data_IF_810248040261
#
_entry.id   IF_810248040261
#
_cell.length_a   1.000
_cell.length_b   1.000
_cell.length_c   1.000
_cell.angle_alpha   90.00
_cell.angle_beta   90.00
_cell.angle_gamma   90.00
#
_symmetry.space_group_name_H-M   'P 1'
#
loop_
_entity.id
_entity.type
_entity.pdbx_description
1 polymer ?
#
# COMPACT_ATOMS: atom_id res chain seq x y z
N UNK A 1 -50.25 -13.71 -5.64
CA UNK A 1 -50.67 -12.51 -6.11
C UNK A 1 -51.28 -13.27 -7.81
N UNK A 2 -51.51 -14.05 -8.02
CA UNK A 2 -51.62 -14.74 -9.43
C UNK A 2 -53.62 -14.43 -9.54
N UNK A 3 -54.30 -14.46 -8.42
CA UNK A 3 -55.42 -14.61 -7.98
C UNK A 3 -56.72 -13.71 -8.75
N UNK A 4 -55.65 -12.18 -9.37
CA UNK A 4 -56.36 -11.24 -9.71
C UNK A 4 -57.07 -11.55 -11.23
N UNK A 5 -55.91 -11.47 -12.33
CA UNK A 5 -55.90 -11.94 -13.47
C UNK A 5 -56.49 -13.78 -13.56
N UNK A 6 -56.34 -14.61 -12.76
CA UNK A 6 -57.03 -15.63 -13.00
C UNK A 6 -58.52 -15.30 -12.46
N UNK A 7 -58.74 -14.56 -12.01
CA UNK A 7 -60.33 -14.08 -11.51
C UNK A 7 -61.12 -13.09 -12.52
N UNK A 8 -59.89 -12.11 -13.59
CA UNK A 8 -60.54 -11.75 -14.66
C UNK A 8 -60.85 -12.67 -15.70
N UNK A 9 -59.81 -13.49 -16.01
CA UNK A 9 -60.26 -15.00 -16.92
C UNK A 9 -61.73 -15.45 -16.86
N UNK A 10 -61.67 -15.64 -15.53
CA UNK A 10 -63.31 -16.85 -14.65
C UNK A 10 -64.49 -15.53 -14.86
N UNK A 11 -64.17 -14.36 -14.94
CA UNK A 11 -65.22 -13.54 -15.10
C UNK A 11 -65.80 -13.52 -16.32
N UNK A 12 -64.61 -13.14 -17.40
CA UNK A 12 -65.03 -13.39 -18.75
C UNK A 12 -65.04 -14.54 -19.51
N UNK A 13 -65.22 -15.74 -18.62
CA UNK A 13 -66.07 -16.91 -18.74
C UNK A 13 -66.84 -17.07 -18.62
N UNK A 14 -67.46 -16.15 -17.23
CA UNK A 14 -69.24 -16.28 -16.72
C UNK A 14 -69.98 -15.32 -17.76
N UNK A 15 -69.13 -14.09 -17.87
CA UNK A 15 -70.19 -13.61 -18.63
C UNK A 15 -70.29 -13.80 -20.24
N UNK A 16 -69.31 -14.60 -20.59
CA UNK A 16 -69.54 -15.05 -21.99
C UNK A 16 -70.23 -16.58 -21.54
N UNK A 17 -70.51 -16.93 -20.95
CA UNK A 17 -71.83 -18.08 -20.47
C UNK A 17 -73.03 -17.67 -20.32
N UNK A 18 -73.06 -16.67 -20.05
CA UNK A 18 -74.42 -15.84 -19.46
C UNK A 18 -74.67 -15.03 -20.41
N UNK A 19 -74.20 -14.44 -21.17
CA UNK A 19 -74.70 -13.84 -22.92
C UNK A 19 -75.11 -14.57 -23.38
N UNK A 20 -74.08 -16.31 -23.40
CA UNK A 20 -75.34 -17.23 -24.26
C UNK A 20 -76.36 -17.38 -23.97
N UNK A 21 -76.20 -17.60 -22.54
CA UNK A 21 -77.69 -18.30 -22.28
C UNK A 21 -79.11 -16.72 -22.58
N UNK A 22 -78.61 -15.77 -22.04
CA UNK A 22 -79.52 -14.53 -22.09
C UNK A 22 -79.16 -13.75 -23.91
N UNK A 23 -79.19 -15.03 -24.66
CA UNK A 23 -79.12 -13.98 -25.91
C UNK A 23 -80.49 -14.33 -26.73
N UNK A 24 -81.46 -14.74 -25.89
CA UNK A 24 -82.73 -14.69 -26.86
C UNK A 24 -83.79 -13.74 -26.33
N UNK A 25 -82.85 -13.09 -24.81
CA UNK A 25 -83.88 -11.89 -24.16
C UNK A 25 -83.41 -10.72 -24.61
N UNK A 26 -82.53 -9.96 -25.36
CA UNK A 26 -82.23 -8.78 -25.72
C UNK A 26 -80.93 -8.69 -26.60
N UNK A 27 -81.01 -7.88 -27.69
CA UNK A 27 -80.26 -8.22 -28.65
C UNK A 27 -78.57 -8.02 -28.23
N UNK A 28 -78.73 -6.69 -26.80
CA UNK A 28 -77.54 -6.37 -26.26
C UNK A 28 -76.51 -7.44 -25.98
N UNK A 29 -76.68 -8.57 -25.97
CA UNK A 29 -76.52 -9.53 -25.57
C UNK A 29 -75.48 -10.13 -26.49
N UNK A 30 -75.23 -10.22 -27.37
CA UNK A 30 -74.76 -10.07 -28.49
C UNK A 30 -73.33 -9.50 -29.03
N UNK A 31 -73.69 -8.08 -27.96
CA UNK A 31 -71.99 -7.16 -28.08
C UNK A 31 -71.56 -7.46 -26.64
N UNK A 32 -72.08 -7.99 -25.79
CA UNK A 32 -71.63 -8.53 -24.37
C UNK A 32 -70.89 -10.17 -24.74
N UNK A 33 -71.10 -10.51 -25.24
CA UNK A 33 -70.91 -12.04 -26.07
C UNK A 33 -69.82 -11.61 -26.65
N UNK A 34 -70.07 -10.96 -27.87
CA UNK A 34 -68.28 -10.41 -28.40
C UNK A 34 -67.41 -10.38 -27.78
N UNK A 35 -67.55 -9.28 -27.08
CA UNK A 35 -66.87 -8.77 -25.41
C UNK A 35 -66.02 -9.80 -24.85
N UNK A 36 -67.07 -10.58 -24.44
CA UNK A 36 -66.63 -11.36 -23.47
C UNK A 36 -65.76 -12.70 -24.26
N UNK A 37 -66.25 -13.32 -25.56
CA UNK A 37 -65.66 -14.00 -26.35
C UNK A 37 -64.21 -13.91 -26.41
N UNK A 38 -63.92 -12.76 -27.04
CA UNK A 38 -62.69 -12.37 -27.44
C UNK A 38 -61.83 -12.07 -26.13
N UNK A 39 -62.05 -11.51 -25.07
CA UNK A 39 -61.18 -11.01 -24.22
C UNK A 39 -61.12 -12.67 -23.47
N UNK A 40 -62.20 -13.42 -23.19
CA UNK A 40 -61.72 -14.55 -23.04
C UNK A 40 -60.68 -15.31 -23.58
N UNK A 41 -60.56 -15.55 -25.53
CA UNK A 41 -59.09 -15.77 -25.87
C UNK A 41 -58.22 -15.06 -25.74
N UNK A 42 -58.31 -13.60 -26.02
CA UNK A 42 -56.70 -12.93 -25.73
C UNK A 42 -56.18 -12.78 -24.07
N UNK A 43 -57.03 -13.19 -23.42
CA UNK A 43 -56.46 -13.70 -21.82
C UNK A 43 -55.93 -14.78 -21.99
N UNK A 44 -56.70 -16.18 -22.50
CA UNK A 44 -55.85 -17.48 -22.49
C UNK A 44 -55.01 -17.37 -23.34
N UNK A 45 -54.37 -16.33 -24.30
CA UNK A 45 -53.89 -16.51 -25.28
C UNK A 45 -52.58 -15.95 -24.88
N UNK A 46 -52.35 -14.86 -23.95
CA UNK A 46 -51.56 -14.27 -23.27
C UNK A 46 -51.46 -15.39 -21.49
N UNK A 47 -51.95 -15.91 -21.41
CA UNK A 47 -51.61 -16.73 -20.05
C UNK A 47 -50.72 -18.12 -20.54
N UNK A 48 -51.14 -18.49 -21.93
CA UNK A 48 -50.17 -18.98 -22.71
C UNK A 48 -48.80 -18.69 -22.85
N UNK A 49 -49.12 -17.47 -23.47
CA UNK A 49 -48.05 -16.86 -23.90
C UNK A 49 -46.55 -16.74 -22.51
N UNK A 50 -47.65 -16.09 -21.72
CA UNK A 50 -46.49 -15.90 -20.16
C UNK A 50 -46.07 -17.63 -19.43
N UNK A 51 -46.88 -18.35 -19.33
CA UNK A 51 -46.74 -19.89 -18.94
C UNK A 51 -45.83 -20.46 -19.95
N UNK A 52 -45.60 -19.79 -21.27
CA UNK A 52 -44.41 -20.18 -22.11
C UNK A 52 -43.14 -20.00 -21.98
N UNK A 53 -43.14 -18.94 -21.32
CA UNK A 53 -41.78 -18.13 -21.04
C UNK A 53 -41.12 -19.01 -20.49
N UNK A 54 -42.00 -19.07 -19.66
CA UNK A 54 -41.16 -19.88 -17.78
C UNK A 54 -41.29 -21.55 -17.64
N UNK A 55 -42.54 -22.19 -18.37
CA UNK A 55 -42.82 -24.03 -18.12
C UNK A 55 -43.13 -23.50 -19.24
N UNK A 56 -43.56 -25.14 -19.01
CA UNK A 56 -44.79 -26.20 -20.02
C UNK A 56 -46.00 -25.70 -19.57
N UNK A 57 -47.16 -25.19 -20.43
CA UNK A 57 -48.60 -24.86 -20.75
C UNK A 57 -48.95 -26.29 -20.40
N UNK A 58 -49.85 -26.45 -19.14
CA UNK A 58 -50.50 -27.81 -18.67
C UNK A 58 -49.44 -28.93 -18.31
N UNK A 59 -48.01 -28.65 -17.90
CA UNK A 59 -46.87 -29.45 -18.17
C UNK A 59 -46.36 -30.54 -19.54
N UNK A 60 -47.43 -30.08 -20.58
CA UNK A 60 -46.90 -30.73 -21.84
C UNK A 60 -46.20 -30.34 -22.65
N UNK A 61 -45.00 -30.84 -23.49
CA UNK A 61 -43.72 -30.60 -23.72
C UNK A 61 -44.28 -30.18 -25.14
N UNK A 62 -44.68 -29.37 -25.20
CA UNK A 62 -44.93 -28.22 -26.65
C UNK A 62 -43.93 -27.64 -27.02
N UNK A 63 -43.73 -27.75 -29.01
CA UNK A 63 -42.23 -27.10 -29.33
C UNK A 63 -42.71 -25.32 -29.19
N UNK A 64 -41.13 -25.07 -28.21
CA UNK A 64 -41.01 -23.68 -28.19
C UNK A 64 -41.98 -22.91 -27.39
N UNK A 65 -41.71 -24.34 -25.90
CA UNK A 65 -42.12 -23.54 -24.97
C UNK A 65 -40.97 -23.63 -23.14
N UNK A 66 -41.28 -23.34 -22.34
CA UNK A 66 -40.41 -23.22 -21.48
C UNK A 66 -38.90 -22.47 -21.81
N UNK A 67 -39.21 -21.20 -22.72
CA UNK A 67 -38.35 -21.01 -23.54
C UNK A 67 -36.94 -19.94 -22.41
N UNK A 68 -37.37 -19.45 -20.94
CA UNK A 68 -36.45 -19.37 -20.08
C UNK A 68 -35.21 -20.73 -19.65
N UNK A 69 -36.05 -21.57 -19.60
CA UNK A 69 -35.16 -22.81 -18.80
C UNK A 69 -34.25 -23.44 -20.11
N UNK A 70 -34.91 -23.21 -21.31
CA UNK A 70 -34.39 -23.64 -22.50
C UNK A 70 -33.28 -22.99 -22.92
N UNK A 71 -33.10 -21.86 -22.93
CA UNK A 71 -32.35 -20.85 -23.10
C UNK A 71 -30.84 -20.30 -21.72
N UNK A 72 -31.00 -20.99 -20.53
CA UNK A 72 -30.70 -20.78 -19.67
C UNK A 72 -29.06 -20.19 -19.91
N UNK A 73 -28.77 -21.04 -20.58
CA UNK A 73 -26.65 -21.10 -20.91
C UNK A 73 -26.76 -19.90 -21.70
N UNK A 74 -27.25 -19.59 -22.76
CA UNK A 74 -27.32 -18.90 -23.59
C UNK A 74 -27.54 -17.15 -22.72
N UNK A 75 -28.44 -16.83 -22.03
CA UNK A 75 -28.60 -15.93 -21.09
C UNK A 75 -27.68 -15.91 -19.96
N UNK A 76 -27.17 -17.05 -19.77
CA UNK A 76 -25.92 -16.97 -18.79
C UNK A 76 -24.63 -16.10 -19.54
N UNK A 77 -24.61 -16.23 -20.28
CA UNK A 77 -22.91 -15.99 -21.63
C UNK A 77 -23.52 -14.74 -22.08
N UNK A 78 -24.42 -14.41 -22.56
CA UNK A 78 -25.05 -13.03 -22.93
C UNK A 78 -25.14 -11.87 -21.48
N UNK A 79 -25.45 -12.10 -20.52
CA UNK A 79 -25.29 -11.14 -19.50
C UNK A 79 -23.80 -11.25 -19.00
N UNK A 80 -23.10 -11.99 -19.28
CA UNK A 80 -21.51 -12.10 -18.59
C UNK A 80 -20.97 -10.81 -19.50
N UNK A 81 -21.04 -10.75 -21.23
CA UNK A 81 -20.88 -10.37 -22.23
C UNK A 81 -21.20 -8.79 -22.24
N UNK A 82 -22.45 -8.31 -21.55
CA UNK A 82 -23.04 -7.32 -21.54
C UNK A 82 -22.04 -6.76 -20.58
N UNK A 83 -22.06 -7.10 -19.24
CA UNK A 83 -21.75 -6.56 -17.90
C UNK A 83 -20.01 -6.19 -18.55
N UNK A 84 -19.52 -7.06 -18.80
CA UNK A 84 -18.09 -6.73 -19.41
C UNK A 84 -17.80 -5.42 -20.25
N UNK A 85 -18.97 -5.81 -21.35
CA UNK A 85 -18.92 -4.62 -22.72
C UNK A 85 -19.38 -2.98 -22.04
N UNK A 86 -19.95 -3.20 -21.61
CA UNK A 86 -21.09 -2.04 -21.26
C UNK A 86 -21.31 -1.58 -19.49
N UNK A 87 -21.06 -2.59 -18.60
CA UNK A 87 -21.09 -2.17 -17.38
C UNK A 87 -19.52 -1.73 -16.77
N UNK A 88 -18.50 -2.86 -16.97
CA UNK A 88 -17.40 -2.47 -16.30
C UNK A 88 -16.35 -2.32 -17.10
N UNK A 89 -16.31 -1.02 -18.07
CA UNK A 89 -15.65 -0.19 -19.13
C UNK A 89 -14.74 0.61 -17.97
N UNK A 90 -13.08 0.38 -18.13
CA UNK A 90 -12.30 1.42 -17.56
C UNK A 90 -13.13 2.81 -17.55
N UNK A 91 -13.13 3.43 -18.10
CA UNK A 91 -13.95 4.70 -18.70
C UNK A 91 -14.91 5.02 -17.14
N UNK A 92 -15.88 4.09 -17.26
CA UNK A 92 -17.37 4.03 -16.36
C UNK A 92 -16.43 3.91 -14.85
N UNK A 93 -15.78 3.30 -14.61
CA UNK A 93 -14.86 2.76 -13.51
C UNK A 93 -14.07 4.26 -12.96
N UNK A 94 -13.51 4.72 -13.65
CA UNK A 94 -12.38 5.65 -13.57
C UNK A 94 -13.19 6.85 -13.43
N UNK A 95 -14.36 7.38 -14.15
CA UNK A 95 -15.34 8.30 -13.76
C UNK A 95 -16.32 8.00 -11.91
N UNK A 96 -16.81 6.98 -11.68
CA UNK A 96 -17.24 6.44 -10.35
C UNK A 96 -16.34 6.66 -9.32
N UNK A 97 -14.96 6.30 -9.95
CA UNK A 97 -14.06 6.20 -8.54
C UNK A 97 -14.10 7.95 -8.26
N UNK A 98 -13.86 8.19 -9.28
CA UNK A 98 -13.54 10.32 -9.32
C UNK A 98 -14.86 11.09 -8.61
N UNK A 99 -16.09 10.10 -8.84
CA UNK A 99 -17.36 10.56 -8.63
C UNK A 99 -17.61 10.55 -6.98
N UNK A 100 -17.60 9.34 -6.53
CA UNK A 100 -17.81 8.61 -5.03
C UNK A 100 -16.33 9.36 -4.17
N UNK A 101 -15.32 9.94 -4.71
CA UNK A 101 -14.31 10.33 -3.24
C UNK A 101 -13.39 9.03 -2.61
N UNK A 102 -13.16 7.89 -3.62
CA UNK A 102 -12.88 6.64 -2.50
C UNK A 102 -11.89 6.88 -1.81
N UNK A 103 -11.11 8.23 -1.73
CA UNK A 103 -9.90 8.53 -0.83
C UNK A 103 -10.51 8.96 -0.16
N UNK A 104 -11.27 10.14 0.16
CA UNK A 104 -11.95 10.53 1.18
C UNK A 104 -12.71 9.19 2.13
N UNK A 105 -13.35 8.52 1.61
CA UNK A 105 -13.96 6.86 2.39
C UNK A 105 -12.73 6.44 2.53
N UNK A 106 -11.48 6.10 2.14
CA UNK A 106 -10.29 5.87 2.97
C UNK A 106 -9.74 6.33 4.21
N UNK A 107 -9.58 7.63 4.02
CA UNK A 107 -9.50 8.33 4.88
C UNK A 107 -10.03 8.44 6.41
N UNK A 108 -11.78 8.24 5.99
CA UNK A 108 -12.20 8.07 7.17
C UNK A 108 -12.27 6.84 7.59
N UNK A 109 -11.88 5.72 7.19
CA UNK A 109 -11.61 4.21 7.25
C UNK A 109 -10.63 3.95 8.47
N UNK A 110 -9.26 4.59 7.89
CA UNK A 110 -8.35 4.77 8.15
C UNK A 110 -7.87 5.51 9.54
N UNK A 111 -9.07 5.97 9.91
CA UNK A 111 -8.86 7.33 10.88
C UNK A 111 -9.48 6.40 11.77
N UNK A 112 -10.62 5.42 11.54
CA UNK A 112 -11.24 4.52 13.00
C UNK A 112 -9.95 3.39 13.58
N UNK A 113 -9.93 3.79 14.80
CA UNK A 113 -8.51 2.66 15.45
C UNK A 113 -8.38 0.96 14.89
N UNK A 114 -9.83 0.43 14.81
CA UNK A 114 -9.61 -1.05 14.62
C UNK A 114 -9.46 -1.09 13.29
N UNK A 115 -10.15 -0.28 12.19
CA UNK A 115 -9.21 -0.51 10.59
C UNK A 115 -8.18 -0.19 11.03
N UNK A 116 -7.40 1.03 11.55
CA UNK A 116 -5.79 1.08 11.53
C UNK A 116 -5.16 0.22 12.32
N UNK A 117 -5.51 -0.76 13.36
CA UNK A 117 -4.96 -1.80 13.95
C UNK A 117 -4.96 -3.16 13.26
N UNK A 118 -6.05 -3.18 12.09
CA UNK A 118 -6.09 -4.33 11.21
C UNK A 118 -5.47 -4.48 10.03
N UNK A 119 -5.42 -2.95 9.68
CA UNK A 119 -4.39 -2.58 8.36
C UNK A 119 -3.06 -2.69 8.57
N UNK A 120 -2.66 -2.54 10.03
CA UNK A 120 -1.20 -2.31 10.75
C UNK A 120 -0.88 -4.26 10.91
N UNK A 121 -1.63 -4.65 11.52
CA UNK A 121 -1.77 -6.21 11.36
C UNK A 121 -1.28 -7.12 10.48
N UNK A 122 -2.09 -6.94 9.58
CA UNK A 122 -2.10 -7.09 8.09
C UNK A 122 -0.60 -6.49 7.13
N UNK A 123 -0.24 -5.65 7.31
CA UNK A 123 1.02 -5.10 7.22
C UNK A 123 2.42 -5.59 7.70
N UNK A 124 2.27 -5.39 9.07
CA UNK A 124 3.33 -6.67 9.89
C UNK A 124 3.27 -7.88 9.39
N UNK A 125 2.39 -8.54 8.89
CA UNK A 125 1.99 -10.03 8.65
C UNK A 125 2.58 -10.17 7.33
N UNK A 126 2.57 -9.18 6.06
CA UNK A 126 2.78 -8.81 4.71
C UNK A 126 4.47 -8.45 4.86
N UNK A 127 4.77 -7.91 6.02
CA UNK A 127 6.02 -7.19 5.55
C UNK A 127 7.34 -8.56 5.91
N UNK A 128 7.94 -9.41 6.24
CA UNK A 128 8.61 -10.32 5.88
C UNK A 128 8.50 -10.75 4.40
N UNK A 129 6.98 -11.06 3.94
CA UNK A 129 7.40 -11.63 2.87
C UNK A 129 7.29 -10.72 1.51
N UNK A 130 7.24 -9.74 2.04
CA UNK A 130 7.50 -8.49 1.30
C UNK A 130 8.78 -8.15 1.10
N UNK A 131 9.15 -7.67 2.26
CA UNK A 131 11.15 -8.11 2.77
C UNK A 131 12.22 -9.26 1.97
N UNK A 132 11.68 -10.28 1.99
CA UNK A 132 12.29 -11.26 0.83
C UNK A 132 11.74 -11.33 -0.04
N UNK A 133 11.19 -10.83 -1.00
CA UNK A 133 10.49 -11.07 -2.12
C UNK A 133 11.56 -9.78 -2.99
N UNK A 134 12.09 -8.76 -2.00
CA UNK A 134 12.94 -7.51 -2.89
C UNK A 134 14.57 -8.32 -3.16
N UNK A 135 14.77 -7.98 -4.75
CA UNK A 135 16.01 -7.79 -4.91
C UNK A 135 16.97 -7.47 -3.83
N UNK A 136 17.86 -8.03 -3.33
CA UNK A 136 19.29 -7.56 -2.70
C UNK A 136 20.33 -7.36 -3.09
N UNK A 137 20.49 -7.39 -4.08
CA UNK A 137 21.70 -6.81 -5.13
C UNK A 137 20.98 -5.21 -5.38
N UNK A 138 19.90 -5.59 -6.09
CA UNK A 138 19.37 -3.92 -6.76
C UNK A 138 19.22 -2.95 -5.08
N UNK A 139 18.44 -3.37 -4.35
CA UNK A 139 18.25 -2.51 -2.98
C UNK A 139 19.75 -2.18 -2.38
N UNK A 140 20.63 -2.85 -2.51
CA UNK A 140 22.17 -2.77 -1.90
C UNK A 140 22.65 -1.66 -2.76
N UNK A 141 22.49 -1.73 -4.15
CA UNK A 141 23.19 -0.93 -5.18
C UNK A 141 22.51 0.54 -4.91
N UNK A 142 21.17 0.68 -4.62
CA UNK A 142 20.61 1.67 -4.87
C UNK A 142 20.41 2.34 -3.34
N UNK A 143 20.78 1.99 -2.23
CA UNK A 143 21.10 2.33 -1.13
C UNK A 143 22.57 2.80 -0.61
N UNK A 144 23.39 2.11 -1.52
CA UNK A 144 24.41 2.57 -1.40
C UNK A 144 24.84 4.04 -2.37
N UNK A 145 23.90 4.27 -3.07
CA UNK A 145 24.66 5.12 -4.25
C UNK A 145 23.48 6.42 -3.44
N UNK A 146 22.58 6.09 -2.85
CA UNK A 146 21.43 6.86 -2.04
C UNK A 146 22.08 7.88 -0.61
N UNK A 147 22.75 6.85 0.06
CA UNK A 147 23.77 7.28 0.85
C UNK A 147 24.76 8.30 0.49
N UNK A 148 25.55 7.76 -0.47
CA UNK A 148 26.42 8.29 -1.43
C UNK A 148 26.44 9.92 -1.24
N UNK A 149 25.63 9.86 -2.21
CA UNK A 149 24.63 11.33 -2.81
C UNK A 149 24.65 11.98 -1.46
N UNK A 150 24.07 11.43 -0.57
CA UNK A 150 23.67 12.77 0.77
C UNK A 150 24.38 12.83 1.63
N UNK A 151 25.46 12.17 1.67
CA UNK A 151 26.67 12.11 2.14
C UNK A 151 28.02 13.04 1.60
N UNK A 152 27.45 13.40 -0.17
CA UNK A 152 28.48 14.33 -0.84
C UNK A 152 27.46 15.44 -0.77
N UNK A 153 26.21 15.62 -0.83
CA UNK A 153 25.56 16.99 -0.55
C UNK A 153 25.76 17.56 1.32
N UNK A 154 26.26 17.02 2.26
CA UNK A 154 26.30 17.37 3.19
C UNK A 154 27.87 18.13 3.27
N UNK A 155 27.56 19.07 4.23
CA UNK A 155 28.99 20.41 4.44
C UNK A 155 29.91 19.60 5.20
N UNK A 156 30.71 18.85 4.59
CA UNK A 156 32.07 18.01 5.30
C UNK A 156 32.77 18.69 6.19
N UNK A 157 32.96 19.94 5.63
CA UNK A 157 34.08 20.99 6.25
C UNK A 157 33.31 21.51 7.66
N UNK A 158 31.93 21.68 7.47
CA UNK A 158 31.48 22.42 8.98
C UNK A 158 30.77 21.13 9.55
N UNK A 159 30.42 19.83 9.15
CA UNK A 159 30.57 18.85 10.36
C UNK A 159 31.52 18.22 10.96
N UNK A 160 32.65 18.54 9.78
CA UNK A 160 33.87 17.69 10.70
C UNK A 160 34.39 18.73 12.23
N UNK A 161 34.38 19.84 11.56
CA UNK A 161 34.56 21.21 12.46
C UNK A 161 33.63 20.65 14.00
N UNK A 162 31.94 20.48 13.90
CA UNK A 162 31.39 20.42 14.88
C UNK A 162 31.49 18.91 15.63
N UNK A 163 32.31 18.14 15.02
CA UNK A 163 32.41 16.71 15.31
C UNK A 163 33.68 16.87 16.43
N UNK A 164 34.66 17.31 15.90
CA UNK A 164 36.02 17.91 16.59
C UNK A 164 35.78 18.72 17.83
N UNK A 165 34.96 20.26 17.60
CA UNK A 165 34.53 20.88 18.44
C UNK A 165 33.93 20.06 19.59
N UNK A 166 32.67 19.12 19.21
CA UNK A 166 32.18 18.25 20.25
C UNK A 166 33.21 17.50 20.92
N UNK A 167 34.01 16.53 20.32
CA UNK A 167 35.06 15.75 21.13
C UNK A 167 35.87 16.86 22.01
N UNK A 168 36.30 18.10 20.99
CA UNK A 168 37.39 18.84 22.44
C UNK A 168 36.44 19.41 24.02
N UNK A 169 35.22 19.61 23.73
CA UNK A 169 34.44 20.10 24.46
C UNK A 169 33.99 19.02 25.78
N UNK A 170 33.75 17.41 24.93
CA UNK A 170 33.87 16.38 26.09
C UNK A 170 35.89 16.26 26.23
N UNK A 171 36.47 16.77 26.30
CA UNK A 171 37.69 16.68 26.62
C UNK A 171 38.92 15.18 25.94
N UNK A 172 37.96 14.87 25.12
CA UNK A 172 38.38 13.50 24.53
C UNK A 172 39.50 13.47 23.96
N UNK A 173 40.64 15.05 23.89
CA UNK A 173 42.04 15.06 23.69
C UNK A 173 42.92 14.96 24.88
N UNK A 174 42.39 14.79 25.90
CA UNK A 174 43.10 14.52 27.07
C UNK A 174 43.17 13.01 27.45
N UNK A 175 42.31 12.24 26.73
CA UNK A 175 42.60 10.64 26.80
C UNK A 175 44.04 10.35 25.86
N UNK A 176 43.32 11.23 24.39
CA UNK A 176 44.56 11.08 23.39
C UNK A 176 45.91 11.36 24.71
N UNK A 177 46.11 12.59 24.74
CA UNK A 177 47.33 13.54 25.67
C UNK A 177 47.82 11.85 26.84
N UNK A 178 46.67 11.45 27.42
CA UNK A 178 46.61 10.39 28.71
C UNK A 178 47.85 9.06 27.59
N UNK A 179 47.19 8.59 26.57
CA UNK A 179 47.67 7.55 25.76
C UNK A 179 49.14 7.57 25.15
N UNK A 180 49.43 9.17 24.68
CA UNK A 180 50.56 9.06 24.51
C UNK A 180 51.66 9.78 25.26
N UNK A 181 51.47 10.12 26.76
CA UNK A 181 52.57 10.76 27.66
C UNK A 181 52.37 9.19 28.16
N UNK A 182 52.11 8.01 28.24
CA UNK A 182 52.24 6.69 28.68
C UNK A 182 52.58 6.17 28.08
N UNK A 183 52.60 5.95 26.65
CA UNK A 183 53.66 5.47 25.48
C UNK A 183 54.99 6.28 25.26
N UNK A 184 55.52 7.44 25.55
CA UNK A 184 56.14 8.30 25.25
C UNK A 184 57.10 7.50 26.71
N UNK A 185 56.25 7.76 28.04
CA UNK A 185 56.69 7.44 29.38
C UNK A 185 57.63 6.11 29.10
N UNK A 186 57.10 4.80 28.55
CA UNK A 186 57.39 3.25 28.37
C UNK A 186 58.32 3.52 27.88
N UNK A 187 58.23 4.18 26.59
CA UNK A 187 59.61 4.21 25.96
C UNK A 187 60.95 5.10 26.21
N UNK A 188 60.84 5.71 26.97
CA UNK A 188 61.79 6.21 27.59
C UNK A 188 62.56 5.42 28.98
N UNK A 189 61.85 4.80 29.73
CA UNK A 189 61.91 3.87 30.60
C UNK A 189 62.82 2.52 30.49
N UNK A 190 62.42 2.54 28.54
CA UNK A 190 63.18 1.25 28.59
C UNK A 190 65.04 1.57 27.87
N UNK A 191 65.42 0.80 28.91
CA UNK A 191 66.63 0.53 28.72
C UNK A 191 67.08 0.49 27.15
N UNK A 192 66.72 -0.28 26.54
CA UNK A 192 67.27 -0.43 24.95
C UNK A 192 67.07 0.51 23.99
N UNK A 193 66.26 1.84 24.60
CA UNK A 193 65.83 2.62 24.26
C UNK A 193 66.76 4.12 24.45
N UNK A 194 67.83 4.04 25.68
CA UNK A 194 68.27 4.61 26.48
C UNK A 194 69.69 5.50 25.24
N UNK A 195 70.25 4.33 24.15
CA UNK A 195 71.19 4.98 23.30
C UNK A 195 70.51 6.20 22.03
N UNK A 196 69.33 5.69 21.60
CA UNK A 196 68.44 6.30 20.69
C UNK A 196 68.21 7.69 21.08
N UNK A 197 67.72 7.89 22.33
CA UNK A 197 67.33 9.05 23.01
C UNK A 197 68.80 9.73 23.24
N UNK A 198 69.62 9.30 23.85
CA UNK A 198 71.30 9.92 24.24
C UNK A 198 71.71 10.59 22.50
N UNK A 199 71.37 9.70 21.67
CA UNK A 199 71.92 10.09 20.22
C UNK A 199 70.87 11.46 19.58
N UNK A 200 69.46 11.37 19.82
CA UNK A 200 69.00 12.21 19.19
C UNK A 200 69.05 13.84 20.63
N UNK A 201 69.18 13.82 21.83
CA UNK A 201 69.14 14.71 22.52
C UNK A 201 71.26 15.36 22.17
N UNK A 202 71.82 14.37 21.83
CA UNK A 202 73.09 14.89 21.30
C UNK A 202 72.35 15.80 20.13
N UNK A 203 71.92 15.50 19.19
CA UNK A 203 72.00 15.93 17.90
C UNK A 203 71.11 17.51 18.10
N UNK A 204 69.82 17.23 18.88
CA UNK A 204 69.12 18.53 19.13
C UNK A 204 70.00 19.50 19.90
N UNK A 205 70.83 19.21 20.64
CA UNK A 205 71.87 20.11 21.05
C UNK A 205 73.06 20.90 20.68
N UNK A 206 73.05 20.01 19.42
CA UNK A 206 73.88 20.26 18.39
C UNK A 206 75.50 20.43 18.82
N UNK A 207 75.47 19.58 19.47
CA UNK A 207 76.83 19.25 20.34
C UNK A 207 77.71 18.33 19.78
N UNK A 208 78.08 18.66 19.02
CA UNK A 208 79.00 17.45 17.56
C UNK A 208 80.51 17.06 18.52
N UNK A 209 81.02 18.08 19.55
CA UNK A 209 82.51 18.21 20.31
C UNK A 209 82.38 17.25 20.87
N UNK A 210 83.43 16.33 21.10
CA UNK A 210 83.63 15.24 21.84
C UNK A 210 83.93 15.37 23.71
N UNK A 211 83.96 16.31 23.75
CA UNK A 211 83.70 16.65 25.11
C UNK A 211 82.85 16.81 25.82
N UNK A 212 81.75 17.28 25.23
CA UNK A 212 80.47 17.23 25.20
C UNK A 212 79.62 15.83 25.43
N UNK A 213 79.85 14.66 24.53
CA UNK A 213 79.47 13.54 24.06
C UNK A 213 79.83 12.53 25.42
N UNK A 214 80.75 13.09 26.44
CA UNK A 214 80.77 12.31 27.13
C UNK A 214 80.02 12.69 28.38
N UNK A 215 79.79 14.35 28.78
CA UNK A 215 78.85 14.70 29.76
C UNK A 215 77.30 14.39 29.35
N UNK A 216 76.95 14.26 28.03
CA UNK A 216 75.70 13.88 27.34
C UNK A 216 75.51 12.23 27.97
N UNK A 217 76.49 11.37 27.62
CA UNK A 217 76.35 9.89 28.19
C UNK A 217 76.25 9.88 29.04
N UNK A 218 76.84 10.50 30.39
CA UNK A 218 76.47 10.56 31.74
C UNK A 218 75.23 11.45 32.36
N UNK A 219 74.73 12.27 31.33
CA UNK A 219 73.69 13.23 32.35
C UNK A 219 72.13 12.76 31.12
N UNK A 220 72.10 11.85 30.13
CA UNK A 220 71.21 11.37 29.29
C UNK A 220 70.26 10.53 29.72
N UNK A 221 71.07 9.01 30.98
CA UNK A 221 70.28 8.67 31.48
C UNK A 221 68.88 9.04 33.06
N UNK A 222 69.84 9.88 33.53
CA UNK A 222 69.68 10.97 34.41
C UNK A 222 67.93 12.10 34.07
N UNK A 223 68.44 12.23 32.55
CA UNK A 223 67.36 13.12 32.20
C UNK A 223 66.43 12.61 31.52
N UNK A 224 66.49 11.32 31.11
CA UNK A 224 65.28 10.74 30.45
C UNK A 224 64.79 9.88 31.37
N UNK A 225 64.95 10.07 32.38
CA UNK A 225 64.45 9.51 33.98
C UNK A 225 63.41 10.37 34.32
N UNK A 226 63.78 11.78 34.20
CA UNK A 226 63.23 12.90 34.86
C UNK A 226 62.24 13.16 34.03
N UNK A 227 62.49 13.22 32.61
CA UNK A 227 61.20 13.65 31.61
C UNK A 227 60.48 12.60 31.70
N UNK A 228 60.87 10.90 32.02
CA UNK A 228 59.85 9.82 32.22
C UNK A 228 58.64 10.34 33.11
N UNK A 229 59.60 10.99 34.45
CA UNK A 229 58.65 11.40 35.43
C UNK A 229 58.02 12.27 35.15
N UNK A 230 58.48 12.73 34.48
CA UNK A 230 57.21 14.43 34.33
C UNK A 230 56.25 13.63 33.74
N UNK A 231 56.09 13.08 32.40
CA UNK A 231 55.38 12.60 32.14
C UNK A 231 54.18 11.47 32.51
N UNK A 232 55.17 10.68 33.45
CA UNK A 232 53.98 10.25 34.60
C UNK A 232 53.38 10.83 35.13
N UNK A 233 53.47 12.08 36.03
CA UNK A 233 52.57 12.78 36.48
C UNK A 233 51.90 13.49 35.62
N UNK A 234 51.97 13.68 34.68
CA UNK A 234 51.18 14.01 33.45
C UNK A 234 49.67 13.38 33.41
N UNK A 235 49.97 12.14 33.34
CA UNK A 235 49.54 10.98 33.10
C UNK A 235 48.29 11.30 34.37
N UNK A 236 48.73 10.67 35.73
CA UNK A 236 48.48 9.74 37.11
C UNK A 236 47.62 11.49 37.90
N UNK A 237 48.47 12.54 37.22
CA UNK A 237 47.68 13.86 37.91
C UNK A 237 46.75 14.82 37.14
N UNK A 238 44.99 14.88 37.45
CA UNK A 238 44.34 15.48 36.61
C UNK A 238 44.62 16.50 36.92
N UNK A 239 45.30 17.68 38.05
CA UNK A 239 45.47 18.82 37.64
C UNK A 239 47.17 19.77 37.49
N UNK A 240 47.61 18.50 36.33
CA UNK A 240 48.77 18.86 36.29
C UNK A 240 48.56 19.99 34.99
N UNK A 241 49.45 20.78 34.87
CA UNK A 241 49.25 22.38 35.06
C UNK A 241 49.73 22.64 33.32
N UNK A 242 49.80 21.43 32.64
CA UNK A 242 49.84 20.85 31.08
C UNK A 242 48.67 20.87 30.49
N UNK A 243 47.97 20.62 31.16
CA UNK A 243 46.08 20.02 30.85
C UNK A 243 45.46 21.20 30.45
N UNK A 244 45.00 22.55 31.19
CA UNK A 244 44.37 23.22 31.19
C UNK A 244 44.62 24.22 29.63
N UNK A 245 46.77 24.22 29.44
CA UNK A 245 46.91 24.76 28.47
C UNK A 245 46.83 24.04 26.79
N UNK A 246 47.03 22.88 26.99
CA UNK A 246 46.15 22.05 25.79
C UNK A 246 45.27 21.99 25.63
N UNK A 247 44.01 22.04 26.81
CA UNK A 247 42.63 22.19 26.29
C UNK A 247 42.64 23.86 26.16
N UNK A 248 43.03 24.89 26.00
CA UNK A 248 42.87 26.10 25.50
C UNK A 248 44.12 25.89 24.18
N UNK A 249 45.13 25.39 24.23
CA UNK A 249 45.20 25.44 22.48
C UNK A 249 44.63 24.79 21.85
N UNK A 250 44.08 23.37 21.86
CA UNK A 250 43.51 22.36 21.09
C UNK A 250 41.66 23.59 20.36
N UNK A 251 41.37 24.28 21.61
CA UNK A 251 40.68 24.95 21.50
C UNK A 251 40.70 25.71 20.37
N UNK A 252 41.74 26.88 20.79
CA UNK A 252 41.90 27.98 19.61
C UNK A 252 42.55 27.01 18.58
N UNK A 253 43.03 26.23 18.40
CA UNK A 253 43.36 25.44 16.79
C UNK A 253 42.50 25.23 16.28
N UNK A 254 41.37 24.94 16.89
CA UNK A 254 40.01 24.55 16.39
C UNK A 254 39.14 25.61 15.62
N UNK A 255 39.36 26.82 16.44
CA UNK A 255 38.61 28.01 16.35
C UNK A 255 39.57 28.67 15.26
N UNK A 256 40.51 28.90 14.96
CA UNK A 256 41.24 29.24 13.63
C UNK A 256 41.16 28.13 12.53
N UNK A 257 40.96 27.18 12.30
CA UNK A 257 41.16 26.01 11.80
C UNK A 257 40.46 26.12 10.60
N UNK A 258 39.15 26.72 10.40
CA UNK A 258 38.21 27.43 8.84
C UNK A 258 39.38 28.52 8.34
N UNK A 259 39.73 29.52 9.24
CA UNK A 259 40.75 30.31 8.35
C UNK A 259 41.67 30.13 7.35
N UNK A 260 42.51 29.13 7.72
CA UNK A 260 43.41 28.26 6.84
C UNK A 260 43.02 27.85 5.45
N UNK A 261 43.43 28.20 4.63
CA UNK A 261 43.42 28.11 3.01
C UNK A 261 43.38 26.68 2.50
N UNK A 262 43.46 26.17 3.13
CA UNK A 262 43.46 24.67 2.94
C UNK A 262 42.70 23.19 3.69
N UNK A 263 41.92 23.77 4.73
CA UNK A 263 41.14 22.72 5.57
C UNK A 263 40.22 22.27 4.72
N UNK A 264 39.39 23.32 4.38
CA UNK A 264 38.01 22.95 3.33
C UNK A 264 38.82 22.08 2.44
N UNK A 265 39.36 22.06 1.41
CA UNK A 265 39.68 21.34 0.45
C UNK A 265 40.18 19.86 0.72
N UNK A 266 41.56 19.54 2.10
CA UNK A 266 41.94 18.72 2.70
C UNK A 266 40.72 17.84 2.89
N UNK A 267 39.49 18.21 3.41
CA UNK A 267 38.69 17.41 4.01
C UNK A 267 37.83 17.23 2.75
N UNK A 268 37.13 17.82 2.00
CA UNK A 268 36.74 17.68 0.67
C UNK A 268 37.39 16.10 0.41
N UNK A 269 38.79 16.64 0.07
CA UNK A 269 39.33 15.26 -0.48
C UNK A 269 39.36 14.00 0.13
N UNK A 270 39.43 14.05 1.64
CA UNK A 270 39.54 13.10 2.02
C UNK A 270 38.07 12.06 2.40
N UNK A 271 36.65 13.01 2.10
CA UNK A 271 35.74 12.49 2.04
C UNK A 271 35.76 11.82 0.46
N UNK A 272 35.95 12.56 -0.61
CA UNK A 272 35.72 11.62 -1.37
C UNK A 272 36.83 10.52 -1.81
N UNK A 273 37.98 10.65 -1.18
CA UNK A 273 38.55 9.65 -1.32
C UNK A 273 38.20 8.14 -0.50
N UNK A 274 37.81 8.85 1.21
CA UNK A 274 37.04 7.63 1.77
C UNK A 274 35.88 6.91 1.22
N UNK A 275 34.73 7.82 0.35
CA UNK A 275 33.81 7.28 -0.15
C UNK A 275 34.15 6.69 -0.95
N UNK A 276 35.33 7.30 -1.76
CA UNK A 276 35.66 6.02 -3.11
C UNK A 276 36.24 4.82 -3.09
N UNK A 277 36.69 5.03 -1.52
CA UNK A 277 37.76 3.72 -1.06
C UNK A 277 36.67 2.17 -1.55
N UNK A 278 37.64 1.12 -1.87
CA UNK A 278 37.07 -0.34 -1.44
C UNK A 278 36.16 -0.44 -0.60
N UNK A 279 36.65 0.03 0.66
CA UNK A 279 36.05 -0.21 2.05
C UNK A 279 34.57 0.09 1.97
N UNK A 280 34.74 1.70 1.71
CA UNK A 280 33.64 2.35 2.05
C UNK A 280 32.19 1.42 1.46
N UNK A 281 32.68 1.48 0.06
CA UNK A 281 31.95 0.73 -1.32
C UNK A 281 31.44 -0.36 -0.59
N UNK A 282 32.08 -1.30 -0.42
CA UNK A 282 31.80 -2.69 0.55
C UNK A 282 31.27 -2.58 2.00
N UNK A 283 31.20 -1.56 2.47
CA UNK A 283 30.54 -1.43 3.58
C UNK A 283 28.85 -0.91 3.56
N UNK A 284 28.91 -0.22 2.25
CA UNK A 284 27.66 0.64 1.92
C UNK A 284 26.65 -0.44 1.36
N UNK A 285 27.01 -1.11 0.36
CA UNK A 285 26.65 -2.09 -0.17
C UNK A 285 26.00 -3.78 1.21
N UNK A 286 26.61 -3.43 2.24
CA UNK A 286 26.59 -4.70 3.09
C UNK A 286 25.74 -3.94 4.08
N UNK A 287 25.06 -2.87 3.88
CA UNK A 287 24.24 -1.77 4.96
C UNK A 287 22.95 -2.18 4.42
N UNK A 288 22.28 -2.72 3.60
CA UNK A 288 20.58 -3.39 3.32
C UNK A 288 20.65 -4.68 3.90
N UNK A 289 21.85 -5.78 3.85
CA UNK A 289 21.13 -7.02 3.92
C UNK A 289 21.57 -6.56 6.04
N UNK A 290 22.22 -5.90 6.36
CA UNK A 290 21.78 -5.36 7.55
C UNK A 290 20.70 -4.67 8.10
N UNK A 291 20.35 -3.99 7.85
CA UNK A 291 19.11 -3.41 7.98
C UNK A 291 17.94 -4.69 7.70
N UNK A 292 17.85 -5.25 6.13
CA UNK A 292 17.00 -6.15 6.69
C UNK A 292 16.98 -7.21 7.20
N UNK A 293 18.12 -7.77 7.88
CA UNK A 293 18.32 -8.85 9.18
C UNK A 293 17.51 -8.17 10.63
N UNK A 294 18.18 -7.02 10.86
CA UNK A 294 17.45 -6.24 12.04
C UNK A 294 16.04 -5.93 11.50
N UNK A 295 15.41 -5.76 10.77
CA UNK A 295 14.12 -5.52 10.17
C UNK A 295 13.34 -6.48 10.37
N UNK A 296 13.80 -8.02 9.90
CA UNK A 296 13.12 -9.56 10.17
C UNK A 296 13.74 -9.60 11.73
N UNK A 297 14.74 -9.06 12.53
CA UNK A 297 14.13 -9.91 13.35
C UNK A 297 13.33 -9.51 15.05
N UNK A 298 13.36 -7.46 13.99
CA UNK A 298 12.41 -7.14 15.08
C UNK A 298 10.43 -7.22 14.47
N UNK A 299 10.28 -7.58 13.26
CA UNK A 299 9.12 -8.31 13.43
C UNK A 299 9.23 -10.09 13.89
N UNK A 300 9.81 -10.60 13.60
CA UNK A 300 9.89 -12.23 14.17
C UNK A 300 9.85 -12.11 15.78
N UNK A 301 10.38 -10.89 16.63
CA UNK A 301 10.21 -11.07 17.88
C UNK A 301 9.12 -10.46 18.24
N UNK A 302 7.84 -10.11 17.71
CA UNK A 302 6.49 -9.72 17.67
C UNK A 302 5.47 -11.00 17.74
N UNK A 303 5.63 -12.03 16.90
CA UNK A 303 4.79 -13.45 17.08
C UNK A 303 4.65 -13.92 18.41
N UNK A 304 5.24 -13.57 19.34
CA UNK A 304 5.18 -14.35 20.74
C UNK A 304 4.21 -13.36 21.34
N UNK A 305 2.87 -13.80 21.35
CA UNK A 305 1.50 -13.56 21.53
C UNK A 305 0.86 -12.69 23.03
N UNK A 306 2.14 -12.01 23.59
CA UNK A 306 1.78 -11.41 24.69
C UNK A 306 3.23 -10.11 25.23
N UNK A 307 3.71 -10.03 23.99
CA UNK A 307 4.32 -8.04 24.49
C UNK A 307 3.60 -7.13 23.78
N UNK A 308 3.41 -5.67 24.61
CA UNK A 308 3.02 -4.86 23.95
C UNK A 308 3.85 -4.54 22.69
N UNK A 309 3.31 -4.23 21.63
CA UNK A 309 3.74 -4.42 20.38
C UNK A 309 3.48 -2.20 19.74
N UNK A 310 5.21 -1.85 20.61
CA UNK A 310 5.12 -0.81 20.29
C UNK A 310 5.73 -0.58 18.96
N UNK A 311 6.20 -1.42 17.99
CA UNK A 311 5.76 -1.39 16.44
C UNK A 311 4.58 -0.97 15.39
N UNK A 312 3.53 -1.76 16.07
CA UNK A 312 1.91 -2.02 15.56
C UNK A 312 1.52 -0.91 16.41
N UNK A 313 1.80 -0.45 17.63
CA UNK A 313 0.82 1.08 18.21
C UNK A 313 1.84 2.18 17.00
N UNK A 314 3.14 2.31 16.97
CA UNK A 314 3.62 2.86 15.90
C UNK A 314 3.29 3.11 14.47
N UNK A 315 2.59 1.79 13.70
CA UNK A 315 1.96 1.41 12.89
C UNK A 315 1.03 2.49 12.67
N UNK A 316 0.38 1.45 13.47
CA UNK A 316 -1.23 2.27 13.47
C UNK A 316 -1.57 3.56 13.59
N UNK A 317 -0.32 4.43 14.53
CA UNK A 317 -0.36 5.52 14.73
C UNK A 317 0.21 6.64 13.19
N UNK A 318 0.70 6.38 12.53
CA UNK A 318 1.30 6.34 11.61
C UNK A 318 -0.06 6.43 10.09
N UNK A 319 -0.41 4.72 10.28
CA UNK A 319 -1.81 5.24 9.91
C UNK A 319 -2.73 6.12 9.70
N UNK A 320 -3.00 6.21 10.91
CA UNK A 320 -4.36 6.98 11.27
C UNK A 320 -3.79 8.17 10.82
N UNK A 321 -2.41 8.97 11.10
CA UNK A 321 -1.99 10.38 10.95
C UNK A 321 -1.83 10.61 9.46
N UNK A 322 -1.62 9.16 8.39
CA UNK A 322 -1.81 9.32 7.07
C UNK A 322 -3.56 9.18 6.50
N UNK A 323 -4.54 8.67 7.27
CA UNK A 323 -5.61 8.92 7.45
C UNK A 323 -6.31 10.43 7.65
N UNK A 324 -5.30 11.56 8.46
CA UNK A 324 -5.96 12.37 8.82
C UNK A 324 -4.88 13.55 7.88
N UNK A 325 -4.17 12.74 7.37
CA UNK A 325 -3.58 13.66 5.91
C UNK A 325 -4.40 13.78 4.53
N UNK A 326 -4.81 12.79 4.59
CA UNK A 326 -5.27 12.66 3.20
C UNK A 326 -7.06 13.31 3.48
N UNK A 327 -7.40 13.33 4.32
CA UNK A 327 -8.88 14.12 4.58
C UNK A 327 -8.45 16.04 4.45
N UNK A 328 -7.45 16.32 5.73
CA UNK A 328 -6.86 17.52 5.09
C UNK A 328 -6.31 18.02 3.90
N UNK A 329 -5.65 17.67 3.50
CA UNK A 329 -4.91 18.12 1.93
C UNK A 329 -5.52 17.26 0.54
N UNK A 330 -6.47 18.35 0.37
CA UNK A 330 -7.05 18.05 -1.06
C UNK A 330 -6.26 17.78 -2.13
N UNK A 331 -4.99 18.15 -2.35
CA UNK A 331 -4.03 17.51 -3.21
C UNK A 331 -4.23 16.52 -3.17
N UNK A 332 -3.66 15.89 -1.83
CA UNK A 332 -3.22 14.56 -1.80
C UNK A 332 -4.49 13.45 -1.93
N UNK A 333 -5.28 14.08 -1.55
CA UNK A 333 -6.74 13.01 -1.88
C UNK A 333 -7.29 13.10 -3.35
N UNK A 334 -7.12 14.22 -4.04
CA UNK A 334 -7.06 14.04 -5.44
C UNK A 334 -6.01 13.18 -6.48
N UNK A 335 -4.47 13.22 -5.90
CA UNK A 335 -3.64 12.65 -6.37
C UNK A 335 -4.05 10.63 -6.33
N UNK A 336 -4.75 10.70 -5.03
CA UNK A 336 -4.39 9.34 -4.55
C UNK A 336 -6.27 8.65 -5.44
N UNK A 337 -7.49 9.52 -5.80
CA UNK A 337 -8.47 9.12 -5.94
C UNK A 337 -7.75 8.87 -7.42
N UNK A 338 -6.94 10.09 -7.98
CA UNK A 338 -6.93 9.43 -9.61
C UNK A 338 -5.54 8.32 -10.35
N UNK A 339 -4.66 7.99 -8.42
CA UNK A 339 -4.58 6.49 -8.49
C UNK A 339 -4.92 5.81 -8.27
N UNK A 340 -5.75 5.43 -7.51
CA UNK A 340 -6.85 4.33 -7.34
C UNK A 340 -7.70 4.08 -9.16
N UNK A 341 -8.20 5.14 -9.13
CA UNK A 341 -9.09 4.97 -10.62
C UNK A 341 -8.24 4.81 -11.89
N UNK A 342 -6.95 5.39 -12.13
CA UNK A 342 -6.13 4.20 -13.04
C UNK A 342 -5.59 3.14 -12.19
N UNK A 343 -5.57 2.33 -11.41
CA UNK A 343 -5.45 0.86 -10.66
C UNK A 343 -6.16 0.40 -11.40
N UNK A 344 -7.40 0.75 -10.53
CA UNK A 344 -8.59 -0.24 -10.99
C UNK A 344 -8.96 -0.57 -12.43
N UNK A 345 -8.76 0.63 -13.67
CA UNK A 345 -9.09 0.68 -14.94
C UNK A 345 -7.70 -0.20 -15.29
N UNK A 346 -6.99 -0.11 -14.80
CA UNK A 346 -5.96 -1.49 -15.50
C UNK A 346 -6.08 -2.18 -14.73
N UNK A 347 -6.54 -3.00 -13.83
CA UNK A 347 -7.16 -4.13 -13.14
C UNK A 347 -8.13 -5.28 -13.88
N UNK A 348 -9.15 -3.85 -14.10
CA UNK A 348 -10.39 -4.42 -15.10
C UNK A 348 -9.24 -4.65 -16.72
N UNK A 349 -8.68 -4.08 -17.21
CA UNK A 349 -7.97 -3.94 -18.72
C UNK A 349 -7.29 -5.24 -18.48
N UNK A 350 -6.62 -5.69 -17.33
CA UNK A 350 -5.85 -6.99 -17.73
C UNK A 350 -6.99 -7.87 -17.02
N UNK A 351 -7.65 -8.17 -16.18
CA UNK A 351 -8.56 -9.42 -16.10
C UNK A 351 -10.01 -9.17 -17.06
N UNK A 352 -9.91 -8.62 -17.75
CA UNK A 352 -11.06 -8.51 -18.99
C UNK A 352 -11.57 -10.12 -19.03
N UNK A 353 -12.84 -10.27 -19.21
CA UNK A 353 -13.26 -11.89 -19.63
C UNK A 353 -13.50 -12.53 -17.57
N UNK A 354 -12.93 -11.85 -16.34
CA UNK A 354 -12.94 -12.42 -15.50
C UNK A 354 -14.40 -12.39 -15.04
N UNK A 355 -14.76 -11.20 -15.07
CA UNK A 355 -15.59 -11.16 -14.29
C UNK A 355 -16.94 -11.29 -15.55
N UNK A 356 -17.01 -11.46 -16.58
CA UNK A 356 -18.02 -12.29 -17.40
C UNK A 356 -18.05 -14.04 -17.19
N UNK A 357 -16.81 -13.85 -17.36
CA UNK A 357 -16.65 -15.78 -16.64
C UNK A 357 -17.25 -16.63 -15.63
N UNK A 358 -17.17 -14.93 -14.16
CA UNK A 358 -17.31 -15.38 -12.91
C UNK A 358 -19.12 -15.80 -12.60
N UNK A 359 -19.80 -14.32 -13.53
CA UNK A 359 -21.03 -13.98 -13.49
C UNK A 359 -21.57 -15.36 -14.38
N UNK A 360 -21.28 -15.86 -15.46
CA UNK A 360 -21.24 -16.92 -16.21
C UNK A 360 -21.17 -18.36 -15.51
N UNK A 361 -20.81 -18.23 -14.72
CA UNK A 361 -19.99 -19.68 -13.54
C UNK A 361 -21.02 -19.83 -12.68
N UNK A 362 -21.81 -18.48 -12.16
CA UNK A 362 -22.69 -18.20 -10.71
C UNK A 362 -24.21 -18.70 -11.49
N UNK A 363 -24.35 -17.89 -12.45
CA UNK A 363 -25.77 -18.71 -13.83
C UNK A 363 -25.79 -20.08 -14.07
N UNK A 364 -24.76 -20.61 -14.36
CA UNK A 364 -24.18 -22.10 -14.87
C UNK A 364 -24.89 -22.87 -13.80
N UNK A 365 -24.75 -22.45 -12.66
CA UNK A 365 -25.13 -23.41 -11.16
C UNK A 365 -26.22 -23.30 -10.77
N UNK A 366 -27.35 -22.30 -11.27
CA UNK A 366 -28.16 -22.29 -11.27
C UNK A 366 -29.04 -23.60 -11.93
N UNK A 367 -29.76 -23.98 -11.55
CA UNK A 367 -30.89 -25.08 -12.23
C UNK A 367 -31.73 -24.27 -13.24
N UNK A 368 -32.31 -24.51 -14.32
CA UNK A 368 -33.46 -24.04 -15.00
C UNK A 368 -34.28 -23.88 -14.81
N UNK A 369 -35.06 -24.49 -13.70
CA UNK A 369 -35.98 -24.23 -13.10
C UNK A 369 -35.89 -23.11 -11.74
N UNK A 370 -34.65 -23.10 -11.21
CA UNK A 370 -34.03 -22.16 -10.16
C UNK A 370 -34.52 -20.50 -11.07
N UNK A 371 -33.38 -20.53 -12.29
CA UNK A 371 -33.36 -19.71 -13.13
C UNK A 371 -34.86 -18.87 -13.41
N UNK A 372 -35.64 -19.69 -13.74
CA UNK A 372 -36.87 -19.33 -14.49
C UNK A 372 -37.80 -18.77 -13.14
N UNK A 373 -37.85 -19.73 -12.09
CA UNK A 373 -38.34 -18.98 -11.01
C UNK A 373 -37.69 -17.66 -9.85
N UNK A 374 -36.55 -17.20 -10.35
CA UNK A 374 -36.10 -16.16 -9.87
C UNK A 374 -36.35 -14.79 -10.88
N UNK A 375 -36.39 -14.84 -12.53
CA UNK A 375 -36.93 -14.24 -13.19
C UNK A 375 -38.54 -13.84 -13.16
N UNK A 376 -39.06 -15.02 -13.01
CA UNK A 376 -41.05 -14.87 -12.70
C UNK A 376 -40.83 -14.05 -11.39
N UNK A 377 -40.11 -14.68 -10.45
CA UNK A 377 -40.46 -13.56 -8.77
C UNK A 377 -40.28 -12.29 -9.21
N UNK A 378 -39.27 -12.06 -10.35
CA UNK A 378 -38.64 -10.11 -10.23
C UNK A 378 -39.50 -9.53 -11.03
N UNK A 379 -40.30 -10.23 -12.27
CA UNK A 379 -40.99 -9.34 -12.71
C UNK A 379 -42.84 -9.80 -12.85
N UNK A 380 -43.49 -10.41 -11.82
CA UNK A 380 -44.40 -11.07 -11.52
C UNK A 380 -45.09 -10.10 -11.74
N UNK A 381 -45.33 -8.85 -11.55
CA UNK A 381 -46.03 -8.15 -11.24
C UNK A 381 -46.57 -7.49 -12.44
N UNK A 382 -45.34 -7.13 -13.73
CA UNK A 382 -45.46 -6.51 -14.88
C UNK A 382 -46.23 -7.89 -15.69
N UNK A 383 -45.78 -9.11 -15.47
CA UNK A 383 -46.52 -10.09 -16.49
C UNK A 383 -48.27 -9.92 -16.08
N UNK A 384 -48.79 -9.96 -14.72
CA UNK A 384 -49.94 -9.69 -14.21
C UNK A 384 -50.73 -8.27 -15.29
N UNK A 385 -49.93 -7.76 -15.44
CA UNK A 385 -50.82 -6.59 -16.29
C UNK A 385 -50.87 -6.41 -17.94
N UNK A 386 -49.73 -7.43 -18.59
CA UNK A 386 -49.73 -7.77 -19.85
C UNK A 386 -51.51 -8.63 -19.97
N UNK A 387 -51.67 -9.62 -18.67
CA UNK A 387 -52.56 -10.29 -18.95
C UNK A 387 -54.04 -9.78 -18.59
N UNK A 388 -53.82 -8.74 -18.09
CA UNK A 388 -55.11 -7.92 -17.69
C UNK A 388 -55.32 -7.25 -19.44
N UNK A 389 -54.47 -6.66 -19.79
CA UNK A 389 -54.23 -5.65 -20.71
C UNK A 389 -55.19 -6.71 -21.89
N UNK A 390 -54.45 -7.74 -22.33
CA UNK A 390 -54.90 -9.12 -23.19
C UNK A 390 -56.09 -9.49 -23.02
N UNK A 391 -56.71 -9.39 -21.95
CA UNK A 391 -58.26 -9.46 -21.57
C UNK A 391 -58.84 -8.17 -22.34
N UNK A 392 -58.67 -7.10 -21.81
CA UNK A 392 -59.35 -5.82 -21.99
C UNK A 392 -59.10 -5.62 -23.73
N UNK A 393 -57.83 -5.75 -24.29
CA UNK A 393 -57.72 -5.32 -25.57
C UNK A 393 -58.45 -6.40 -26.75
N UNK A 394 -58.32 -7.73 -26.18
CA UNK A 394 -59.35 -8.87 -26.32
C UNK A 394 -60.76 -8.30 -26.71
N UNK A 395 -61.14 -8.37 -25.83
CA UNK A 395 -62.59 -7.68 -25.40
C UNK A 395 -62.40 -6.64 -26.82
N UNK A 396 -62.20 -5.49 -26.59
CA UNK A 396 -62.61 -4.54 -27.55
C UNK A 396 -62.24 -4.67 -28.79
N UNK A 397 -61.54 -5.90 -29.07
CA UNK A 397 -61.04 -6.04 -30.50
C UNK A 397 -62.26 -6.71 -31.04
N UNK A 398 -62.98 -7.71 -30.19
CA UNK A 398 -64.32 -8.65 -30.29
C UNK A 398 -65.94 -7.36 -30.31
N UNK A 399 -65.71 -6.30 -29.91
CA UNK A 399 -66.83 -5.92 -30.18
C UNK A 399 -66.21 -4.92 -31.57
N UNK A 400 -64.93 -4.54 -32.20
CA UNK A 400 -64.85 -4.09 -33.34
C UNK A 400 -65.09 -5.41 -34.10
N UNK A 401 -64.69 -6.07 -34.26
CA UNK A 401 -65.01 -7.14 -35.28
C UNK A 401 -66.75 -7.80 -35.60
N UNK A 402 -67.58 -7.31 -33.74
CA UNK A 402 -68.50 -7.74 -34.27
C UNK A 402 -69.40 -6.54 -34.62
N UNK A 403 -69.30 -5.42 -34.41
CA UNK A 403 -69.76 -4.15 -35.34
C UNK A 403 -69.25 -4.43 -36.89
N UNK A 404 -68.28 -5.14 -37.52
CA UNK A 404 -68.18 -4.81 -38.45
C UNK A 404 -68.69 -6.13 -39.15
N UNK A 405 -69.03 -7.01 -38.49
CA UNK A 405 -70.23 -8.23 -38.90
C UNK A 405 -71.41 -7.88 -39.08
N UNK A 406 -72.12 -6.85 -38.15
CA UNK A 406 -73.23 -6.23 -38.12
C UNK A 406 -73.56 -5.30 -39.05
N UNK A 407 -72.63 -4.88 -40.04
CA UNK A 407 -72.77 -3.72 -41.00
C UNK A 407 -72.95 -4.71 -42.14
#
# INVERSE_FOLDING_TARGET
>A
MQRRATGLLLAAAALWGLARWARHSHPAWAWVGAFAEAALVGGLADWFAVTALFRHPLGLPIWHTAIIPARKDDIARNVGEFVETHLLTPQALAQEVAEGDLAARLAEALQQPATARQLAGWLLQAAPGLLDSLDDDQLSAWLAEAVQAELNRLDAPGLGLRVLQRLASEQQHQRVLDAVARALQRYLEDPEHLPAVTDFIARALNLDHPLYRSVIKTAAPRATQAIAQQLGLLHDSPDHPWRPRLDEWVTQWLAELPEHPGWQVRLEHWRHDGLASPTAQAWLIRLWPRLKARLHAALQAQGSAQAPHPLADALTARVQGLGLRLQTEDELRRSINAALAAALAGLVQRHRGAAARFLETQLARWSPTEMSDKVEQAIGRDLQFIRINGTLVGGLVGLLLHALNAL
#
